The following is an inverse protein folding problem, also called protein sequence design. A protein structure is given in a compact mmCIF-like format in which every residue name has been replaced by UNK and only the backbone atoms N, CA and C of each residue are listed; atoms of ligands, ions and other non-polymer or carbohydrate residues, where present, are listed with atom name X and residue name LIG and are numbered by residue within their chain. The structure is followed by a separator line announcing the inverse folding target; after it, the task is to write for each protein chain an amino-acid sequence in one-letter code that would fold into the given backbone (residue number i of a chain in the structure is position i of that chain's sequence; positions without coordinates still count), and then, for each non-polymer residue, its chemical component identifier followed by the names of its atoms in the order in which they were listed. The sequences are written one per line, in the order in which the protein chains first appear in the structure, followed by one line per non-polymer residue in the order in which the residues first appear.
data_IF_626771227893
#
_entry.id   IF_626771227893
#
_cell.length_a   1.000
_cell.length_b   1.000
_cell.length_c   1.000
_cell.angle_alpha   90.00
_cell.angle_beta   90.00
_cell.angle_gamma   90.00
#
_symmetry.space_group_name_H-M   'P 1'
#
loop_
_entity.id
_entity.type
_entity.pdbx_description
1 polymer ?
#
# COMPACT_ATOMS: atom_id res chain seq x y z
N UNK A 1 1.82 -16.63 -15.69
CA UNK A 1 2.35 -15.00 -15.92
C UNK A 1 1.72 -14.23 -14.22
N UNK A 2 2.62 -13.49 -14.10
CA UNK A 2 2.37 -12.90 -12.45
C UNK A 2 1.62 -11.11 -13.84
N UNK A 3 0.40 -10.93 -12.85
CA UNK A 3 -0.72 -9.71 -13.52
C UNK A 3 0.97 -8.41 -13.24
N UNK A 4 1.25 -7.94 -13.82
CA UNK A 4 1.45 -6.69 -13.54
C UNK A 4 0.20 -5.38 -12.84
N UNK A 5 0.63 -4.53 -12.36
CA UNK A 5 -0.40 -3.75 -11.81
C UNK A 5 -0.10 -2.30 -12.13
N UNK A 6 0.87 -2.10 -12.88
CA UNK A 6 1.48 -0.60 -13.45
C UNK A 6 1.83 0.58 -12.55
N UNK A 7 1.99 1.55 -13.31
CA UNK A 7 2.70 3.10 -12.30
C UNK A 7 1.38 3.62 -11.62
N UNK A 8 1.86 3.76 -10.36
CA UNK A 8 0.91 4.95 -9.54
C UNK A 8 1.61 5.85 -8.48
N UNK A 9 1.36 7.13 -8.95
CA UNK A 9 2.26 8.01 -8.57
C UNK A 9 3.99 8.38 -8.25
N UNK A 10 4.62 7.47 -9.23
CA UNK A 10 6.04 7.13 -9.18
C UNK A 10 6.27 6.03 -8.60
N UNK A 11 5.75 5.13 -8.29
CA UNK A 11 6.02 3.76 -7.80
C UNK A 11 5.10 2.78 -8.86
N UNK A 12 6.27 1.76 -9.49
CA UNK A 12 5.75 0.59 -10.42
C UNK A 12 4.98 -0.37 -8.98
N UNK A 13 3.92 -1.16 -9.70
CA UNK A 13 3.46 -2.38 -8.74
C UNK A 13 3.75 -3.26 -9.45
N UNK A 14 4.53 -4.16 -9.65
CA UNK A 14 5.17 -5.49 -10.41
C UNK A 14 4.93 -6.79 -10.24
N UNK A 15 3.89 -6.98 -8.73
CA UNK A 15 3.04 -7.96 -8.62
C UNK A 15 1.22 -7.65 -8.29
N UNK A 16 0.71 -8.31 -8.45
CA UNK A 16 -0.80 -8.60 -8.42
C UNK A 16 -0.78 -10.00 -8.20
N UNK A 17 -1.69 -10.42 -7.28
CA UNK A 17 -1.85 -11.86 -7.04
C UNK A 17 -2.50 -12.78 -7.72
N UNK A 18 -2.22 -13.51 -8.56
CA UNK A 18 -4.00 -14.60 -9.00
C UNK A 18 -5.05 -14.44 -8.07
N UNK A 19 -6.10 -14.27 -8.60
CA UNK A 19 -7.28 -14.33 -8.30
C UNK A 19 -8.14 -13.38 -7.43
N UNK A 20 -7.04 -11.95 -7.76
CA UNK A 20 -7.35 -10.56 -7.29
C UNK A 20 -8.05 -10.41 -8.50
N UNK A 21 -9.51 -9.50 -8.34
CA UNK A 21 -10.49 -8.89 -9.29
C UNK A 21 -9.38 -7.82 -10.39
N UNK A 22 -10.45 -8.25 -11.41
CA UNK A 22 -9.99 -7.55 -12.37
C UNK A 22 -10.28 -5.78 -12.67
N UNK A 23 -11.55 -5.57 -12.02
CA UNK A 23 -11.54 -4.07 -11.77
C UNK A 23 -10.78 -3.26 -10.76
N UNK A 24 -10.08 -2.11 -11.76
CA UNK A 24 -8.94 -1.30 -11.28
C UNK A 24 -9.40 0.11 -11.13
N UNK A 25 -9.21 0.97 -10.14
CA UNK A 25 -9.45 2.10 -10.24
C UNK A 25 -8.97 2.72 -8.83
N UNK A 26 -8.46 3.88 -9.67
CA UNK A 26 -7.48 5.33 -9.02
C UNK A 26 -8.02 5.99 -8.16
N UNK A 27 -7.87 6.14 -7.44
CA UNK A 27 -7.89 7.66 -5.92
C UNK A 27 -7.18 8.63 -5.78
N UNK A 28 -7.42 9.93 -5.75
CA UNK A 28 -6.35 10.81 -5.25
C UNK A 28 -7.23 11.30 -3.95
N UNK A 29 -6.51 11.51 -3.01
CA UNK A 29 -7.79 12.25 -1.74
C UNK A 29 -6.54 13.25 -0.87
N UNK A 30 -6.69 13.72 0.50
CA UNK A 30 -5.90 14.41 1.13
C UNK A 30 -6.79 14.46 2.49
N UNK A 31 -5.75 13.59 3.50
CA UNK A 31 -6.17 14.18 5.05
C UNK A 31 -4.75 14.39 5.60
N UNK A 32 -5.29 15.23 6.79
CA UNK A 32 -4.73 15.51 7.79
C UNK A 32 -3.15 15.96 7.31
N UNK A 33 -3.31 17.06 6.13
CA UNK A 33 -2.25 17.06 5.11
C UNK A 33 -1.43 16.36 4.58
N UNK A 34 -1.97 15.04 3.87
CA UNK A 34 -0.94 13.83 3.47
C UNK A 34 -2.05 13.56 2.59
N UNK A 35 -1.27 13.60 1.28
CA UNK A 35 -2.17 13.25 -0.39
C UNK A 35 -2.05 11.99 0.26
N UNK A 36 -3.19 11.03 -0.63
CA UNK A 36 -3.10 9.67 -0.62
C UNK A 36 -3.16 9.51 -2.19
N UNK A 37 -2.75 8.86 -2.80
CA UNK A 37 -2.73 8.14 -4.48
C UNK A 37 -2.79 6.59 -4.10
N UNK A 38 -4.04 6.51 -4.72
CA UNK A 38 -4.47 4.67 -4.31
C UNK A 38 -4.62 4.44 -5.45
N UNK A 39 -4.28 2.78 -5.65
CA UNK A 39 -5.03 2.00 -6.85
C UNK A 39 -5.57 0.81 -6.00
N UNK A 40 -7.07 0.44 -6.63
CA UNK A 40 -7.45 -0.45 -6.20
C UNK A 40 -7.89 -1.76 -7.01
N UNK A 41 -7.83 -3.17 -6.47
CA UNK A 41 -8.38 -3.74 -7.72
C UNK A 41 -9.40 -4.43 -6.77
N UNK A 42 -10.31 -3.95 -7.50
CA UNK A 42 -11.89 -4.97 -7.17
C UNK A 42 -12.55 -6.00 -7.96
N UNK A 43 -13.30 -6.80 -7.08
CA UNK A 43 -13.95 -8.03 -7.66
C UNK A 43 -15.78 -7.54 -7.36
N UNK A 44 -16.13 -7.80 -8.25
CA UNK A 44 -17.52 -8.36 -7.88
C UNK A 44 -18.44 -8.91 -7.52
N UNK A 45 -19.70 -9.12 -6.40
CA UNK A 45 -19.59 -9.97 -5.65
C UNK A 45 -21.16 -9.98 -5.89
N UNK A 46 -21.92 -10.86 -5.35
CA UNK A 46 -23.46 -10.42 -5.29
C UNK A 46 -24.10 -9.40 -4.56
N UNK A 47 -23.55 -8.88 -3.91
CA UNK A 47 -23.84 -7.56 -2.96
C UNK A 47 -23.44 -6.60 -3.00
N UNK A 48 -22.40 -6.32 -4.09
CA UNK A 48 -21.41 -5.39 -4.49
C UNK A 48 -19.98 -5.10 -5.13
N UNK A 49 -19.17 -4.88 -4.64
CA UNK A 49 -17.36 -5.16 -4.63
C UNK A 49 -16.74 -5.10 -3.27
N UNK A 50 -16.13 -5.76 -3.86
CA UNK A 50 -15.10 -5.92 -2.71
C UNK A 50 -13.49 -5.66 -2.73
N UNK A 51 -12.77 -4.88 -2.45
CA UNK A 51 -11.86 -4.61 -2.92
C UNK A 51 -10.76 -5.65 -2.35
N UNK A 52 -10.20 -6.57 -3.07
CA UNK A 52 -9.28 -7.06 -2.79
C UNK A 52 -7.35 -6.89 -2.46
N UNK A 53 -7.36 -5.70 -3.20
CA UNK A 53 -5.34 -5.32 -3.00
C UNK A 53 -6.17 -3.96 -3.02
N UNK A 54 -5.23 -3.33 -2.23
CA UNK A 54 -4.80 -1.54 -2.48
C UNK A 54 -3.55 -1.72 -2.48
N UNK A 55 -2.95 -0.39 -3.32
CA UNK A 55 -1.62 0.10 -3.00
C UNK A 55 -2.17 2.06 -2.69
N UNK A 56 -1.72 2.78 -1.50
CA UNK A 56 -1.31 3.76 -1.02
C UNK A 56 -0.44 4.41 -1.44
N UNK A 57 0.43 5.66 -2.50
CA UNK A 57 1.62 6.36 -1.96
C UNK A 57 1.11 7.90 -1.23
N UNK A 58 1.52 7.48 -0.30
CA UNK A 58 0.95 8.80 0.57
C UNK A 58 2.23 10.08 0.90
N UNK A 59 2.14 10.73 0.40
CA UNK A 59 2.76 12.18 0.56
C UNK A 59 2.60 13.23 1.13
N UNK A 60 3.38 13.55 2.13
CA UNK A 60 3.02 14.76 3.33
C UNK A 60 4.17 15.06 4.23
N UNK A 61 4.64 16.73 4.84
CA UNK A 61 5.65 16.82 5.71
C UNK A 61 5.83 16.13 6.51
N UNK A 62 4.56 15.85 7.54
CA UNK A 62 4.20 14.90 8.59
C UNK A 62 4.88 13.38 8.66
N UNK A 63 5.07 12.50 7.66
CA UNK A 63 5.65 11.51 7.33
C UNK A 63 7.58 11.12 7.70
N UNK A 64 7.28 11.66 9.41
CA UNK A 64 9.34 11.91 8.75
C UNK A 64 10.03 10.96 9.18
N UNK A 65 9.43 9.73 9.93
CA UNK A 65 9.72 8.40 10.29
C UNK A 65 8.96 7.78 10.10
N UNK A 66 9.17 6.12 10.11
CA UNK A 66 8.28 5.06 10.53
C UNK A 66 7.45 5.21 11.62
N UNK A 67 7.56 5.65 13.12
CA UNK A 67 6.67 5.68 13.70
C UNK A 67 5.25 6.86 13.44
N UNK A 68 5.80 7.81 13.00
CA UNK A 68 5.28 8.83 12.15
C UNK A 68 3.98 8.96 11.30
N UNK A 69 5.00 7.31 10.81
CA UNK A 69 3.72 6.93 9.04
C UNK A 69 2.81 6.00 9.92
N UNK A 70 3.31 5.02 11.11
CA UNK A 70 2.13 4.24 11.82
C UNK A 70 1.36 5.07 12.45
N UNK A 71 1.50 6.08 13.18
CA UNK A 71 0.65 6.58 13.80
C UNK A 71 -0.61 7.44 12.61
N UNK A 72 0.04 8.15 11.74
CA UNK A 72 -1.01 8.35 10.67
C UNK A 72 -1.65 7.47 10.14
N UNK A 73 -1.46 5.86 9.98
CA UNK A 73 -2.24 4.92 9.81
C UNK A 73 -3.27 4.96 10.43
N UNK A 74 -2.50 4.80 11.47
CA UNK A 74 -3.61 3.89 12.86
C UNK A 74 -4.78 4.58 12.52
N UNK A 75 -4.08 6.00 12.86
CA UNK A 75 -5.00 7.18 12.68
C UNK A 75 -6.58 6.85 11.67
N UNK A 76 -5.47 7.02 10.44
CA UNK A 76 -6.19 6.78 9.16
C UNK A 76 -7.54 6.10 8.85
N UNK A 77 -7.08 4.26 9.44
CA UNK A 77 -7.61 2.92 9.53
C UNK A 77 -8.54 3.14 10.84
N UNK A 78 -9.10 4.19 11.17
CA UNK A 78 -9.70 4.30 12.63
C UNK A 78 -9.12 3.23 13.79
N UNK A 79 -7.64 2.50 13.69
CA UNK A 79 -7.19 1.49 14.49
C UNK A 79 -6.82 1.52 15.65
N UNK A 80 -6.54 1.22 16.56
CA UNK A 80 -6.18 1.51 18.11
C UNK A 80 -4.69 0.45 17.68
N UNK A 81 -3.78 1.48 18.29
CA UNK A 81 -2.52 1.38 17.67
C UNK A 81 -2.12 0.14 19.19
N UNK A 82 -2.71 0.20 19.86
CA UNK A 82 -2.20 -1.24 21.37
C UNK A 82 -2.65 -2.69 20.67
N UNK A 83 -3.56 -2.73 19.78
CA UNK A 83 -4.17 -3.73 19.40
C UNK A 83 -3.60 -4.18 18.01
N UNK A 84 -2.70 -3.48 17.32
CA UNK A 84 -2.32 -3.39 15.97
C UNK A 84 -0.49 -3.97 15.88
N UNK A 85 -0.80 -5.36 16.03
CA UNK A 85 0.90 -6.28 15.84
C UNK A 85 1.17 -6.02 14.66
N UNK A 86 2.22 -5.57 14.76
CA UNK A 86 3.46 -5.53 13.92
C UNK A 86 4.39 -6.08 13.78
N UNK A 87 4.85 -6.57 12.61
CA UNK A 87 6.40 -6.89 12.89
C UNK A 87 7.50 -6.04 11.45
N UNK A 88 8.88 -5.80 12.06
CA UNK A 88 9.99 -5.64 10.95
C UNK A 88 9.32 -6.03 9.33
N UNK A 89 9.42 -5.08 8.90
CA UNK A 89 9.40 -5.47 7.01
C UNK A 89 10.64 -5.05 6.44
N UNK A 90 11.29 -5.84 6.08
CA UNK A 90 12.65 -4.91 5.41
C UNK A 90 12.47 -4.89 3.80
N UNK A 91 11.72 -4.00 3.29
CA UNK A 91 11.95 -3.57 2.06
C UNK A 91 13.24 -2.55 1.74
N UNK A 92 13.84 -3.07 0.50
CA UNK A 92 14.42 -2.28 -0.30
C UNK A 92 15.03 -1.11 -0.49
N UNK A 93 13.67 -0.18 -0.50
CA UNK A 93 13.27 0.68 -0.43
C UNK A 93 13.71 2.03 0.97
N UNK A 94 13.46 1.12 1.85
CA UNK A 94 13.77 1.89 3.16
C UNK A 94 12.84 0.60 4.37
N UNK A 95 12.92 1.14 5.91
CA UNK A 95 12.01 0.49 6.67
C UNK A 95 10.88 0.62 6.83
N UNK A 96 10.12 -0.37 7.47
CA UNK A 96 9.11 -1.12 6.75
C UNK A 96 8.55 -2.13 8.16
N UNK A 97 7.04 -1.93 8.13
CA UNK A 97 6.40 -2.80 9.01
C UNK A 97 5.39 -3.85 8.40
N UNK A 98 4.78 -4.77 9.03
CA UNK A 98 4.18 -5.88 8.48
C UNK A 98 3.03 -6.08 9.41
N UNK A 99 1.79 -6.73 8.94
CA UNK A 99 0.69 -7.31 9.66
C UNK A 99 0.04 -8.30 9.18
N UNK A 100 -1.10 -9.16 9.09
CA UNK A 100 -2.10 -9.95 8.99
C UNK A 100 -2.21 -9.49 7.84
N UNK A 101 -2.67 -8.04 6.96
CA UNK A 101 -3.46 -7.88 6.22
C UNK A 101 -2.51 -6.57 5.24
N UNK A 102 -1.75 -6.35 5.97
CA UNK A 102 -0.98 -4.97 5.22
C UNK A 102 0.71 -4.78 5.40
N UNK A 103 1.01 -4.31 4.58
CA UNK A 103 2.60 -4.31 4.77
C UNK A 103 2.31 -2.51 4.54
N UNK A 104 3.30 -1.88 5.31
CA UNK A 104 4.16 -0.09 4.43
C UNK A 104 5.91 0.01 5.22
N UNK A 105 5.90 1.02 4.21
CA UNK A 105 7.22 1.57 4.55
C UNK A 105 7.52 3.16 4.18
N UNK A 106 8.40 3.34 4.86
CA UNK A 106 8.89 5.36 4.63
C UNK A 106 9.83 4.59 3.59
N UNK A 107 10.03 5.47 2.48
CA UNK A 107 10.85 5.23 1.49
C UNK A 107 11.85 6.65 1.61
N UNK A 108 11.18 7.70 1.83
CA UNK A 108 12.20 9.13 2.55
C UNK A 108 10.94 9.76 3.20
N UNK A 109 11.44 10.83 4.03
CA UNK A 109 10.74 11.59 4.71
C UNK A 109 10.18 12.48 3.60
N UNK A 110 9.06 12.23 4.24
CA UNK A 110 7.49 12.91 3.46
C UNK A 110 7.19 12.01 2.33
N UNK A 111 7.57 10.87 2.09
CA UNK A 111 6.79 9.26 1.19
C UNK A 111 6.76 8.43 1.35
N UNK A 112 5.56 7.94 1.64
CA UNK A 112 5.57 6.25 2.25
C UNK A 112 4.70 5.79 0.95
N UNK A 113 5.02 4.30 1.43
CA UNK A 113 3.79 3.37 0.50
C UNK A 113 3.36 2.67 1.65
N UNK A 114 1.75 2.21 1.90
CA UNK A 114 0.90 1.11 1.86
C UNK A 114 0.20 0.21 1.04
N UNK A 115 0.34 -1.40 1.37
CA UNK A 115 -0.22 -2.23 0.68
C UNK A 115 -1.21 -2.63 1.68
N UNK A 116 -2.24 -3.07 1.07
CA UNK A 116 -3.54 -3.65 1.83
C UNK A 116 -4.20 -4.79 0.90
N UNK A 117 -4.40 -5.73 2.15
CA UNK A 117 -5.28 -6.49 1.12
C UNK A 117 -5.98 -7.57 1.76
N UNK A 118 -7.17 -8.17 1.19
CA UNK A 118 -8.32 -8.96 2.06
C UNK A 118 -7.29 -10.16 3.06
N UNK A 119 -8.00 -10.84 3.98
CA UNK A 119 -7.51 -11.91 4.55
C UNK A 119 -7.26 -13.20 3.47
N UNK A 120 -7.55 -13.22 2.68
CA UNK A 120 -7.34 -14.48 1.25
C UNK A 120 -6.31 -14.31 0.65
N UNK A 121 -6.08 -12.78 0.32
CA UNK A 121 -4.55 -12.51 -0.16
C UNK A 121 -3.34 -12.35 0.86
N UNK A 122 -3.65 -12.68 2.04
CA UNK A 122 -2.50 -11.87 2.97
C UNK A 122 -1.55 -13.08 2.96
N UNK A 123 -1.11 -14.16 2.42
CA UNK A 123 -0.50 -14.95 2.16
C UNK A 123 0.97 -14.29 1.22
N UNK A 124 0.17 -13.66 0.09
CA UNK A 124 0.89 -12.99 -1.38
C UNK A 124 1.35 -11.79 -0.56
N UNK A 125 0.86 -11.33 -0.01
CA UNK A 125 0.81 -9.73 0.93
C UNK A 125 2.82 -9.47 0.47
N UNK A 126 3.29 -10.13 1.43
CA UNK A 126 4.78 -9.87 1.09
C UNK A 126 5.58 -10.26 0.02
N UNK A 127 4.96 -10.33 -1.30
CA UNK A 127 5.44 -10.67 -2.68
C UNK A 127 4.76 -9.41 -3.16
N UNK A 128 3.78 -9.42 -2.92
CA UNK A 128 3.02 -7.91 -3.61
C UNK A 128 4.01 -6.54 -3.35
N UNK A 129 4.20 -6.63 -1.80
CA UNK A 129 4.54 -5.53 -1.01
C UNK A 129 6.38 -5.13 -2.01
N UNK A 130 7.28 -6.25 -1.72
CA UNK A 130 8.66 -6.20 -2.64
C UNK A 130 8.38 -6.16 -3.65
N UNK A 131 7.34 -6.07 -4.69
CA UNK A 131 7.26 -5.68 -6.41
C UNK A 131 6.74 -4.36 -6.32
N UNK A 132 6.28 -3.28 -5.43
CA UNK A 132 6.55 -2.21 -5.30
C UNK A 132 7.75 -1.03 -5.25
N UNK A 133 7.77 -1.03 -6.31
CA UNK A 133 9.20 -0.12 -6.33
C UNK A 133 9.43 1.39 -7.20
N UNK A 134 9.89 2.02 -6.50
CA UNK A 134 10.10 3.65 -7.32
C UNK A 134 10.41 2.87 -9.09
N UNK A 135 9.28 3.51 -9.77
CA UNK A 135 9.49 3.42 -11.11
C UNK A 135 10.78 3.79 -11.33
N UNK A 136 11.66 3.67 -12.64
CA UNK A 136 12.46 4.34 -12.74
C UNK A 136 12.01 5.53 -14.22
N UNK A 137 12.94 6.74 -13.39
CA UNK A 137 12.67 7.43 -14.34
C UNK A 137 13.31 7.07 -15.59
N UNK A 138 12.41 7.15 -16.40
CA UNK A 138 12.46 7.31 -17.91
C UNK A 138 13.01 8.53 -18.93
N UNK A 139 14.42 8.65 -18.33
CA UNK A 139 14.95 10.04 -18.47
C UNK A 139 15.47 9.74 -20.02
N UNK A 140 14.33 10.77 -20.89
CA UNK A 140 13.90 11.41 -22.24
C UNK A 140 15.02 12.22 -22.80
#
# INVERSE_FOLDING_TARGET
MDRDGGVLDGFHVGYVPPGVGDEVSDFASEWEDVRLTSRFWERRKADGHQVDLRVHVLRGERLTDLDALRDFLAAYHERDPAQWRLSDFPHGDGPGLTGEAQAFWLVAPGVAVSVLTTPEFAGALPATALAVRVAADDEV
#
